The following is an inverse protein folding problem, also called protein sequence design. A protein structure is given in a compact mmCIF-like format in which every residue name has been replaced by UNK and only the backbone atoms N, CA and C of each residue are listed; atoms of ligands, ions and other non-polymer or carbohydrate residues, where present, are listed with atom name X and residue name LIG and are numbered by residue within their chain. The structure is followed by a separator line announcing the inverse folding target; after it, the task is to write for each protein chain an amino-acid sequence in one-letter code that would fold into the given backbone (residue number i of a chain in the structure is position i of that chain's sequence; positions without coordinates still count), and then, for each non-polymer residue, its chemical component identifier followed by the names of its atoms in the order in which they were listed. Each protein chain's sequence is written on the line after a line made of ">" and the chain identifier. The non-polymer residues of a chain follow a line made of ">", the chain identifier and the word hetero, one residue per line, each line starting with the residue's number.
data_IF_418166640110
#
_entry.id   IF_418166640110
#
_cell.length_a   1.000
_cell.length_b   1.000
_cell.length_c   1.000
_cell.angle_alpha   90.00
_cell.angle_beta   90.00
_cell.angle_gamma   90.00
#
_symmetry.space_group_name_H-M   'P 1'
#
loop_
_entity.id
_entity.type
_entity.pdbx_description
1 polymer ?
#
# COMPACT_ATOMS: atom_id res chain seq x y z
N UNK A 1 -15.77 17.43 -1.73
CA UNK A 1 -15.21 16.52 -0.83
C UNK A 1 -15.95 15.57 -0.12
N UNK A 2 -17.76 16.20 -0.15
CA UNK A 2 -18.33 15.51 0.91
C UNK A 2 -18.79 14.19 0.04
N UNK A 3 -19.17 14.60 -1.34
CA UNK A 3 -19.32 13.04 -2.48
C UNK A 3 -18.18 12.39 -2.02
N UNK A 4 -16.66 12.36 -1.82
CA UNK A 4 -15.82 11.75 -2.15
C UNK A 4 -15.80 10.92 -0.24
N UNK A 5 -15.69 11.51 0.42
CA UNK A 5 -16.12 11.36 1.83
C UNK A 5 -17.24 10.01 2.28
N UNK A 6 -18.21 10.10 1.47
CA UNK A 6 -19.48 9.77 1.50
C UNK A 6 -19.11 7.90 0.71
N UNK A 7 -18.62 8.44 -0.50
CA UNK A 7 -18.30 7.13 -1.44
C UNK A 7 -17.35 6.31 -0.70
N UNK A 8 -16.12 6.75 0.16
CA UNK A 8 -15.22 6.10 0.83
C UNK A 8 -15.73 5.33 2.06
N UNK A 9 -16.67 6.07 2.83
CA UNK A 9 -17.52 5.81 4.14
C UNK A 9 -18.75 4.88 3.77
N UNK A 10 -18.90 4.29 2.25
CA UNK A 10 -19.97 3.47 1.92
C UNK A 10 -19.59 1.98 1.95
N UNK A 11 -18.49 1.77 1.56
CA UNK A 11 -18.52 0.40 2.10
C UNK A 11 -18.45 0.16 3.44
N UNK A 12 -17.88 0.60 4.24
CA UNK A 12 -18.30 0.13 5.77
C UNK A 12 -19.57 0.59 6.16
N UNK A 13 -20.25 1.19 5.54
CA UNK A 13 -21.59 1.61 6.16
C UNK A 13 -22.25 0.09 5.34
N UNK A 14 -22.33 -0.39 4.59
CA UNK A 14 -22.50 -1.57 4.13
C UNK A 14 -22.46 -2.51 4.57
N UNK A 15 -20.79 -2.73 5.33
CA UNK A 15 -20.73 -3.76 6.32
C UNK A 15 -21.22 -3.98 7.46
N UNK A 16 -21.54 -3.12 7.84
CA UNK A 16 -22.23 -2.61 9.23
C UNK A 16 -23.75 -3.52 9.00
N UNK A 17 -24.56 -2.75 7.84
CA UNK A 17 -26.12 -3.14 7.73
C UNK A 17 -26.25 -4.66 7.32
N UNK A 18 -25.41 -4.88 6.76
CA UNK A 18 -24.92 -6.43 6.29
C UNK A 18 -25.03 -6.99 7.64
N UNK A 19 -23.87 -6.69 8.43
CA UNK A 19 -23.91 -7.18 9.92
C UNK A 19 -24.67 -7.37 10.66
N UNK A 20 -25.76 -5.99 10.46
CA UNK A 20 -27.28 -6.07 11.27
C UNK A 20 -28.20 -6.76 11.03
N UNK A 21 -28.02 -7.15 9.62
CA UNK A 21 -29.17 -8.05 9.15
C UNK A 21 -28.42 -8.90 8.10
N UNK A 22 -28.41 -10.43 9.42
CA UNK A 22 -27.67 -11.14 8.45
C UNK A 22 -28.82 -12.24 7.14
N UNK A 23 -30.51 -11.59 7.48
CA UNK A 23 -30.63 -12.58 6.16
C UNK A 23 -30.30 -11.56 4.90
N UNK A 24 -30.28 -10.40 5.00
CA UNK A 24 -29.28 -9.75 3.68
C UNK A 24 -27.68 -10.18 3.32
N UNK A 25 -27.05 -10.86 4.11
CA UNK A 25 -25.61 -11.45 3.94
C UNK A 25 -26.12 -12.68 2.78
N UNK A 26 -26.30 -12.40 1.24
CA UNK A 26 -26.74 -13.47 0.36
C UNK A 26 -25.74 -14.41 0.26
N UNK A 27 -25.49 -15.92 0.39
CA UNK A 27 -24.56 -16.81 0.14
C UNK A 27 -24.12 -16.75 -1.31
N UNK A 28 -23.07 -16.83 -2.02
CA UNK A 28 -22.94 -16.68 -2.95
C UNK A 28 -21.78 -17.37 -3.32
N UNK A 29 -21.73 -18.90 -3.44
CA UNK A 29 -20.32 -19.59 -3.81
C UNK A 29 -20.14 -19.72 -5.35
N UNK A 30 -19.12 -18.97 -5.85
CA UNK A 30 -18.74 -19.19 -7.47
C UNK A 30 -16.99 -19.47 -7.48
N UNK A 31 -16.83 -20.37 -7.45
CA UNK A 31 -15.25 -20.97 -7.56
C UNK A 31 -14.46 -20.04 -8.76
N UNK A 32 -15.08 -20.35 -10.27
CA UNK A 32 -13.96 -19.90 -11.28
C UNK A 32 -14.56 -18.02 -10.98
N UNK A 33 -15.67 -17.63 -10.63
CA UNK A 33 -15.30 -16.07 -10.44
C UNK A 33 -14.85 -15.46 -9.29
N UNK A 34 -14.52 -16.10 -8.06
CA UNK A 34 -13.62 -15.65 -7.30
C UNK A 34 -12.32 -16.22 -7.71
N UNK A 35 -11.85 -17.05 -8.03
CA UNK A 35 -10.06 -17.10 -8.46
C UNK A 35 -9.85 -16.22 -9.66
N UNK A 36 -10.63 -15.97 -10.77
CA UNK A 36 -10.35 -15.04 -11.92
C UNK A 36 -10.36 -13.80 -11.26
N UNK A 37 -11.04 -13.22 -10.53
CA UNK A 37 -11.53 -11.95 -9.46
C UNK A 37 -9.95 -11.40 -8.99
N UNK A 38 -9.75 -12.44 -8.53
CA UNK A 38 -8.38 -12.17 -7.31
C UNK A 38 -7.14 -12.58 -8.13
N UNK A 39 -6.99 -12.81 -9.09
CA UNK A 39 -5.83 -13.58 -10.06
C UNK A 39 -5.66 -11.96 -10.93
N UNK A 40 -6.78 -11.74 -11.20
CA UNK A 40 -6.61 -10.51 -12.19
C UNK A 40 -6.67 -9.51 -11.11
N UNK A 41 -7.25 -8.95 -10.19
CA UNK A 41 -6.61 -7.96 -9.23
C UNK A 41 -5.36 -7.86 -9.07
N UNK A 42 -4.58 -9.42 -8.27
CA UNK A 42 -3.15 -9.72 -8.52
C UNK A 42 -2.34 -9.25 -9.21
N UNK A 43 -2.49 -9.78 -10.44
CA UNK A 43 -1.58 -9.09 -11.20
C UNK A 43 -1.53 -7.99 -11.68
N UNK A 44 -2.62 -7.33 -12.07
CA UNK A 44 -2.54 -5.72 -11.81
C UNK A 44 -2.37 -4.85 -10.89
N UNK A 45 -2.29 -5.28 -9.72
CA UNK A 45 -1.59 -4.54 -8.44
C UNK A 45 0.06 -4.74 -8.64
N UNK A 46 0.31 -6.10 -8.83
CA UNK A 46 1.67 -6.41 -8.99
C UNK A 46 2.42 -5.88 -10.26
N UNK A 47 1.58 -5.58 -11.49
CA UNK A 47 2.32 -4.49 -12.53
C UNK A 47 2.46 -3.37 -12.34
N UNK A 48 1.88 -2.43 -11.02
CA UNK A 48 1.44 -1.11 -10.47
C UNK A 48 2.72 -1.39 -10.04
N UNK A 49 2.63 -1.95 -8.43
CA UNK A 49 3.76 -2.37 -7.87
C UNK A 49 5.22 -2.43 -8.72
N UNK A 50 5.62 -2.71 -9.63
CA UNK A 50 6.57 -2.78 -10.71
C UNK A 50 6.76 -1.07 -10.90
N UNK A 51 5.85 -1.01 -11.83
CA UNK A 51 5.93 0.44 -12.59
C UNK A 51 6.19 1.52 -11.63
N UNK A 52 5.63 1.14 -10.02
CA UNK A 52 5.82 2.25 -9.02
C UNK A 52 7.37 2.44 -8.70
N UNK A 53 7.65 0.81 -8.03
CA UNK A 53 9.46 0.45 -7.71
C UNK A 53 10.03 0.82 -9.16
N UNK A 54 9.68 0.65 -10.18
CA UNK A 54 10.94 1.63 -11.44
C UNK A 54 10.99 2.74 -11.08
N UNK A 55 9.78 3.66 -10.88
CA UNK A 55 9.77 5.32 -10.30
C UNK A 55 10.57 5.40 -9.73
N UNK A 56 10.30 5.24 -8.48
CA UNK A 56 11.40 5.09 -7.36
C UNK A 56 12.73 4.87 -7.49
N UNK A 57 13.09 4.21 -8.64
CA UNK A 57 14.42 3.55 -8.44
C UNK A 57 15.43 5.13 -9.04
N UNK A 58 14.43 5.45 -9.91
CA UNK A 58 14.61 6.14 -11.66
C UNK A 58 14.87 7.97 -10.65
N UNK A 59 14.05 8.02 -9.57
CA UNK A 59 13.75 9.18 -8.86
C UNK A 59 14.53 9.33 -7.72
N UNK A 60 15.02 8.31 -7.11
CA UNK A 60 15.92 8.14 -5.49
C UNK A 60 14.95 8.54 -4.64
N UNK A 61 13.69 7.81 -4.88
CA UNK A 61 12.31 8.30 -3.72
C UNK A 61 12.26 7.16 -2.67
N UNK A 62 12.74 7.27 -1.50
CA UNK A 62 12.40 5.93 -0.38
C UNK A 62 10.54 6.26 -0.26
N UNK A 63 9.57 7.29 -0.47
CA UNK A 63 8.56 7.35 -0.16
C UNK A 63 7.89 6.28 -1.45
N UNK A 64 8.13 6.34 -2.25
CA UNK A 64 7.67 5.91 -3.70
C UNK A 64 8.19 4.78 -4.20
N UNK A 65 9.41 3.92 -3.15
CA UNK A 65 9.49 2.99 -3.13
C UNK A 65 9.34 2.19 -2.02
N UNK A 66 8.83 2.44 -0.97
CA UNK A 66 7.96 1.81 0.05
C UNK A 66 6.42 1.75 -0.47
N UNK A 67 5.61 2.84 -0.88
CA UNK A 67 4.65 2.33 -1.72
C UNK A 67 4.50 1.50 -2.27
N UNK A 68 5.35 1.12 -2.80
CA UNK A 68 5.73 0.21 -4.19
C UNK A 68 5.68 -1.68 -3.54
N UNK A 69 6.57 -1.12 -2.25
CA UNK A 69 6.24 -2.56 -1.80
C UNK A 69 5.30 -2.82 -0.82
N UNK A 70 4.51 -1.93 -0.51
CA UNK A 70 2.93 -2.46 0.16
C UNK A 70 2.14 -3.06 -1.38
N UNK A 71 1.93 -2.10 -2.08
CA UNK A 71 1.22 -3.03 -3.11
C UNK A 71 1.71 -4.55 -3.61
N UNK A 72 3.28 -4.85 -4.02
CA UNK A 72 3.79 -6.00 -3.96
C UNK A 72 3.56 -6.77 -3.01
N UNK A 73 3.74 -6.70 -1.83
CA UNK A 73 3.18 -7.57 -0.71
C UNK A 73 2.14 -7.88 -0.69
N UNK A 74 0.97 -7.00 -0.77
CA UNK A 74 -0.48 -6.96 -0.60
C UNK A 74 -1.16 -7.95 -1.80
N UNK A 75 -0.29 -7.54 -2.96
CA UNK A 75 -0.95 -8.28 -4.62
C UNK A 75 -0.23 -10.08 -4.22
N UNK A 76 0.88 -9.83 -3.55
CA UNK A 76 1.75 -11.03 -3.82
C UNK A 76 0.59 -12.06 -2.68
N UNK A 77 0.15 -11.66 -1.62
CA UNK A 77 -0.59 -12.76 -0.82
C UNK A 77 -2.12 -12.52 -1.24
N UNK A 78 -2.32 -11.34 -2.10
CA UNK A 78 -3.53 -12.00 -2.43
C UNK A 78 -3.41 -12.65 -3.49
N UNK A 79 -2.65 -12.66 -3.97
CA UNK A 79 -2.35 -13.89 -5.52
C UNK A 79 -2.19 -15.36 -4.68
N UNK A 80 -1.45 -15.46 -3.43
CA UNK A 80 -1.22 -16.62 -3.16
C UNK A 80 -2.98 -16.78 -2.41
N UNK A 81 -3.82 -16.42 -2.28
CA UNK A 81 -5.02 -16.41 -1.42
C UNK A 81 -5.73 -17.26 -2.49
N UNK A 82 -5.34 -16.76 -4.44
CA UNK A 82 -6.09 -16.95 -5.27
C UNK A 82 -6.15 -18.71 -5.17
N UNK A 83 -5.07 -19.33 -4.90
CA UNK A 83 -4.65 -21.02 -4.85
C UNK A 83 -5.79 -21.73 -3.88
N UNK A 84 -6.33 -20.95 -2.97
CA UNK A 84 -7.19 -21.02 -1.68
C UNK A 84 -8.39 -21.86 -2.01
N UNK A 85 -8.69 -21.55 -3.74
CA UNK A 85 -9.92 -21.45 -4.30
C UNK A 85 -10.07 -23.16 -4.62
N UNK A 86 -11.09 -23.86 -4.04
CA UNK A 86 -11.20 -25.17 -3.95
C UNK A 86 -11.44 -25.58 -5.54
N UNK A 87 -10.77 -27.48 -5.84
CA UNK A 87 -11.15 -27.41 -7.15
C UNK A 87 -11.01 -26.49 -8.44
N UNK A 88 -10.11 -25.85 -8.71
CA UNK A 88 -9.54 -24.82 -9.43
C UNK A 88 -7.92 -25.03 -9.75
N UNK A 89 -6.72 -25.35 -8.38
CA UNK A 89 -5.61 -25.72 -8.54
C UNK A 89 -5.07 -26.73 -7.26
N UNK A 90 -5.86 -26.65 -6.26
CA UNK A 90 -5.80 -27.39 -5.35
C UNK A 90 -7.23 -28.30 -5.07
N UNK A 91 -7.21 -29.86 -5.04
CA UNK A 91 -8.69 -30.11 -4.36
C UNK A 91 -9.41 -29.63 -3.17
N UNK A 92 -8.29 -29.46 -2.44
CA UNK A 92 -8.53 -29.15 -0.82
C UNK A 92 -8.67 -27.78 -0.32
N UNK A 93 -9.38 -27.62 0.63
CA UNK A 93 -9.04 -26.95 1.64
C UNK A 93 -7.75 -26.34 1.77
N UNK A 94 -6.54 -25.31 1.76
CA UNK A 94 -5.77 -24.91 2.17
C UNK A 94 -5.69 -24.13 3.28
N UNK A 95 -5.48 -24.32 4.47
CA UNK A 95 -5.71 -23.02 5.66
C UNK A 95 -4.26 -21.82 5.49
N UNK A 96 -3.50 -22.12 4.84
CA UNK A 96 -2.18 -20.98 4.88
C UNK A 96 -2.27 -20.40 3.77
N UNK A 97 -3.27 -20.64 2.44
CA UNK A 97 -3.75 -19.80 1.47
C UNK A 97 -4.74 -19.20 1.92
N UNK A 98 -6.25 -19.71 2.57
CA UNK A 98 -6.86 -18.92 3.38
C UNK A 98 -6.68 -17.93 3.62
N UNK A 99 -5.67 -17.77 4.98
CA UNK A 99 -5.29 -16.84 5.80
C UNK A 99 -4.26 -15.88 5.05
N UNK A 100 -3.87 -15.85 3.79
CA UNK A 100 -2.89 -15.41 3.37
C UNK A 100 -3.08 -13.92 2.80
N UNK A 101 -4.40 -13.57 2.85
CA UNK A 101 -4.67 -12.11 2.35
C UNK A 101 -4.87 -11.03 3.34
N UNK A 102 -5.33 -11.71 5.11
CA UNK A 102 -5.22 -11.16 5.95
C UNK A 102 -3.29 -10.37 6.23
N UNK A 103 -2.62 -11.64 6.26
CA UNK A 103 -1.57 -11.35 6.44
C UNK A 103 -0.95 -10.75 5.57
N UNK A 104 -0.98 -10.61 4.46
CA UNK A 104 -0.53 -9.85 3.53
C UNK A 104 -0.85 -8.56 4.11
N UNK A 105 -1.85 -7.87 3.89
CA UNK A 105 -2.26 -6.84 4.60
C UNK A 105 -1.72 -6.08 5.98
N UNK A 106 -1.56 -6.69 6.34
CA UNK A 106 -1.17 -6.53 7.52
C UNK A 106 0.47 -6.14 7.17
N UNK A 107 1.46 -7.24 6.53
CA UNK A 107 2.97 -6.62 6.06
C UNK A 107 2.68 -5.80 5.29
N UNK A 108 1.43 -5.31 4.31
CA UNK A 108 1.61 -4.54 3.62
C UNK A 108 1.30 -2.88 3.95
N UNK A 109 0.64 -3.08 5.53
CA UNK A 109 0.29 -1.87 6.17
C UNK A 109 1.29 -0.98 7.26
N UNK A 110 2.44 -2.06 7.39
CA UNK A 110 3.38 -1.67 7.92
C UNK A 110 4.58 -0.90 7.18
N UNK A 111 4.27 -1.32 5.26
CA UNK A 111 5.36 -0.42 4.69
C UNK A 111 4.45 1.12 4.06
N UNK A 112 3.17 0.70 4.15
CA UNK A 112 2.30 1.88 3.89
C UNK A 112 2.31 3.29 4.85
N UNK A 113 2.49 2.85 6.60
CA UNK A 113 2.81 3.32 7.32
C UNK A 113 3.93 4.09 7.30
N UNK A 114 5.16 2.97 7.00
CA UNK A 114 6.79 3.64 7.11
C UNK A 114 6.42 4.61 5.64
N UNK A 115 6.01 4.73 4.03
CA UNK A 115 6.05 5.52 3.70
C UNK A 115 5.50 7.13 3.88
N UNK A 116 4.41 6.54 5.18
CA UNK A 116 4.18 8.12 5.46
C UNK A 116 4.60 9.11 6.62
N UNK A 117 6.03 8.61 7.08
CA UNK A 117 6.90 9.13 7.97
C UNK A 117 7.51 10.46 7.33
N UNK A 118 7.56 11.05 7.78
CA UNK A 118 8.86 12.53 7.21
C UNK A 118 10.22 12.53 7.24
N UNK A 119 10.42 11.41 7.45
CA UNK A 119 12.11 10.81 7.71
C UNK A 119 12.45 9.52 7.59
N UNK A 120 12.51 9.30 5.73
CA UNK A 120 13.08 7.69 5.56
C UNK A 120 14.38 7.83 6.42
N UNK A 121 14.86 6.84 6.35
CA UNK A 121 16.20 5.85 6.94
C UNK A 121 17.19 6.62 5.99
N UNK A 122 18.57 7.65 6.44
CA UNK A 122 19.18 7.92 5.06
C UNK A 122 20.57 6.85 4.67
N UNK A 123 20.36 6.72 3.40
CA UNK A 123 20.56 5.44 2.99
C UNK A 123 20.11 4.28 2.57
N UNK A 124 18.63 4.09 3.04
CA UNK A 124 17.88 3.17 3.03
C UNK A 124 17.81 2.53 1.72
N UNK A 125 17.50 3.39 0.39
CA UNK A 125 17.38 3.18 -0.96
C UNK A 125 19.00 2.04 -1.33
N UNK A 126 19.96 2.40 -0.75
CA UNK A 126 21.45 0.95 -0.64
C UNK A 126 20.75 -0.24 -0.28
N UNK A 127 19.82 -0.27 0.95
CA UNK A 127 19.09 -1.39 0.83
C UNK A 127 18.40 -2.29 0.50
N UNK A 128 17.37 -1.27 -0.89
CA UNK A 128 16.31 -1.60 -1.60
C UNK A 128 16.03 -3.26 -1.97
N UNK A 129 17.26 -3.81 -2.27
CA UNK A 129 17.85 -4.84 -3.15
C UNK A 129 16.46 -6.16 -1.82
N UNK A 130 17.26 -5.99 -0.51
CA UNK A 130 17.34 -6.63 0.56
C UNK A 130 15.81 -7.05 0.85
N UNK A 131 14.97 -5.06 0.95
CA UNK A 131 13.95 -4.76 0.90
C UNK A 131 12.43 -6.02 -0.29
N UNK A 132 12.76 -5.54 -1.50
CA UNK A 132 13.02 -6.59 -2.22
C UNK A 132 12.47 -7.65 -1.96
N UNK A 133 13.72 -8.46 -1.75
CA UNK A 133 14.40 -9.81 -1.16
C UNK A 133 13.42 -10.37 0.02
N UNK A 134 13.32 -9.57 0.61
CA UNK A 134 12.40 -9.93 1.50
C UNK A 134 10.78 -10.09 1.38
N UNK A 135 10.12 -9.30 0.16
CA UNK A 135 8.75 -9.54 0.36
C UNK A 135 8.83 -11.14 -0.66
N UNK A 136 9.87 -11.30 -1.64
CA UNK A 136 9.99 -12.37 -2.18
C UNK A 136 9.99 -13.63 -1.69
N UNK A 137 11.14 -13.11 -0.36
CA UNK A 137 11.50 -14.66 0.36
C UNK A 137 9.98 -14.97 1.17
N UNK A 138 9.21 -13.74 1.88
CA UNK A 138 8.38 -13.92 2.90
C UNK A 138 7.19 -14.55 1.75
N UNK A 139 6.95 -14.09 0.36
CA UNK A 139 5.82 -14.93 -0.28
C UNK A 139 6.30 -16.50 -0.15
N UNK A 140 7.52 -16.55 -0.65
CA UNK A 140 8.27 -18.44 -1.19
C UNK A 140 7.66 -18.64 0.14
N UNK A 141 8.08 -18.56 1.59
CA UNK A 141 8.47 -19.13 2.57
C UNK A 141 7.00 -19.08 3.17
N UNK A 142 5.88 -17.94 2.78
CA UNK A 142 4.62 -18.25 2.79
C UNK A 142 4.22 -19.53 2.17
N UNK A 143 4.21 -19.69 0.80
CA UNK A 143 3.65 -20.68 0.10
C UNK A 143 3.92 -22.02 0.32
N UNK A 144 5.77 -22.17 0.70
CA UNK A 144 6.09 -23.32 1.26
C UNK A 144 5.56 -23.90 2.49
N UNK A 145 5.11 -23.11 3.35
CA UNK A 145 4.22 -23.23 4.27
C UNK A 145 3.16 -23.67 4.35
N UNK A 146 2.54 -23.24 3.36
CA UNK A 146 1.17 -23.59 3.10
C UNK A 146 1.12 -24.88 2.19
N UNK A 147 1.73 -25.33 1.22
CA UNK A 147 1.49 -26.30 0.49
C UNK A 147 2.29 -27.96 1.55
N UNK A 148 3.40 -27.27 2.25
CA UNK A 148 3.71 -28.73 2.92
C UNK A 148 3.05 -28.37 4.59
N UNK A 149 1.91 -28.10 4.56
CA UNK A 149 0.85 -28.03 6.46
C UNK A 149 1.82 -27.49 7.04
N UNK A 150 3.09 -26.61 6.79
CA UNK A 150 3.78 -26.22 8.20
C UNK A 150 2.86 -25.91 9.44
N UNK A 151 2.69 -26.80 10.74
CA UNK A 151 1.83 -26.53 11.57
C UNK A 151 2.41 -24.73 12.18
N UNK A 152 1.33 -23.67 12.18
CA UNK A 152 -0.09 -24.24 12.62
C UNK A 152 -1.40 -23.97 10.91
N UNK A 153 -0.41 -24.32 10.00
CA UNK A 153 -1.05 -24.27 9.28
C UNK A 153 -1.38 -25.66 8.26
N UNK A 154 -1.33 -26.51 9.00
CA UNK A 154 -1.66 -28.08 8.94
C UNK A 154 -3.24 -28.70 9.01
N UNK A 155 -4.03 -27.60 9.70
CA UNK A 155 -5.12 -27.94 10.21
C UNK A 155 -5.95 -26.52 9.60
N UNK A 156 -7.56 -26.97 9.27
CA UNK A 156 -8.40 -25.73 8.97
C UNK A 156 -8.90 -24.94 10.53
N UNK A 157 -8.47 -23.85 10.64
CA UNK A 157 -8.95 -23.08 11.99
C UNK A 157 -10.00 -22.99 12.02
N UNK A 158 -10.28 -23.46 13.83
CA UNK A 158 -11.61 -23.46 13.92
C UNK A 158 -12.05 -22.18 13.74
N UNK A 159 -13.53 -21.96 13.77
CA UNK A 159 -14.22 -20.66 13.96
C UNK A 159 -13.64 -19.84 14.97
N UNK A 160 -13.88 -20.19 16.22
CA UNK A 160 -13.44 -19.42 17.57
C UNK A 160 -11.74 -18.90 17.30
N UNK A 161 -10.76 -20.14 16.69
CA UNK A 161 -9.43 -19.90 16.24
C UNK A 161 -9.37 -18.65 15.63
N UNK A 162 -10.04 -19.04 14.09
CA UNK A 162 -9.61 -18.04 13.07
C UNK A 162 -10.60 -16.26 13.26
N UNK A 163 -11.12 -16.43 14.52
CA UNK A 163 -11.67 -14.87 14.91
C UNK A 163 -11.19 -14.14 15.68
N UNK A 164 -10.14 -14.88 16.41
CA UNK A 164 -8.82 -14.61 17.36
C UNK A 164 -7.88 -13.81 16.08
N UNK A 165 -7.22 -15.14 15.33
CA UNK A 165 -6.67 -14.63 14.40
C UNK A 165 -6.19 -13.49 13.39
N UNK A 166 -7.98 -13.22 12.82
CA UNK A 166 -8.35 -12.41 12.12
C UNK A 166 -8.05 -11.28 12.83
N UNK A 167 -8.90 -11.34 13.84
CA UNK A 167 -8.49 -9.86 14.69
C UNK A 167 -7.51 -9.00 15.12
N UNK A 168 -6.86 -10.18 15.60
CA UNK A 168 -5.05 -9.92 15.99
C UNK A 168 -4.25 -9.63 14.51
N UNK A 169 -4.67 -9.63 13.88
CA UNK A 169 -3.74 -9.34 12.50
C UNK A 169 -4.47 -7.79 11.98
N UNK A 170 -6.10 -7.96 11.94
CA UNK A 170 -6.89 -6.61 11.10
C UNK A 170 -6.73 -5.68 12.21
N UNK A 171 -6.61 -5.60 13.42
CA UNK A 171 -6.45 -4.45 14.15
C UNK A 171 -5.68 -3.58 13.97
N UNK A 172 -3.77 -4.27 14.17
CA UNK A 172 -2.67 -3.18 13.55
C UNK A 172 -2.57 -3.30 11.81
N UNK A 173 -3.33 -4.03 11.25
CA UNK A 173 -3.17 -3.20 9.91
C UNK A 173 -4.65 -2.19 9.60
N UNK A 174 -5.50 -2.31 10.52
CA UNK A 174 -6.04 -1.11 10.51
C UNK A 174 -5.84 0.15 11.05
N UNK A 175 -5.07 -0.23 12.06
CA UNK A 175 -4.39 1.52 12.72
C UNK A 175 -3.42 1.80 11.61
N UNK A 176 -2.29 1.04 11.41
CA UNK A 176 -1.37 1.53 10.09
C UNK A 176 -2.00 2.27 9.32
N UNK A 177 -2.98 1.58 8.51
CA UNK A 177 -3.48 1.72 7.03
C UNK A 177 -3.98 3.11 8.05
N UNK A 178 -5.17 3.38 8.65
CA UNK A 178 -5.17 5.14 9.11
C UNK A 178 -4.69 5.61 9.34
N UNK A 179 -2.66 5.55 9.75
CA UNK A 179 -2.06 6.48 10.15
C UNK A 179 -1.62 6.93 9.09
N UNK A 180 -1.37 5.82 7.95
CA UNK A 180 -1.09 6.38 6.58
C UNK A 180 -1.80 7.32 5.96
N UNK A 181 -2.95 6.44 5.89
CA UNK A 181 -4.27 7.57 4.83
C UNK A 181 -4.43 8.98 5.28
N UNK A 182 -3.98 9.22 7.20
CA UNK A 182 -4.42 10.31 7.89
C UNK A 182 -3.15 11.20 7.11
N UNK A 183 -1.78 10.68 7.27
CA UNK A 183 -0.45 11.44 6.53
C UNK A 183 -0.97 11.78 5.46
N UNK A 184 -1.09 10.80 4.45
CA UNK A 184 -1.50 11.07 2.94
C UNK A 184 -2.38 12.46 2.83
N UNK A 185 -3.24 12.09 3.86
CA UNK A 185 -4.38 13.19 3.28
C UNK A 185 -3.95 14.88 3.94
N UNK A 186 -3.24 14.71 4.84
CA UNK A 186 -2.08 15.85 5.33
C UNK A 186 -0.91 16.20 3.86
N UNK A 187 -0.85 15.43 3.00
CA UNK A 187 0.15 15.71 2.22
C UNK A 187 -0.54 16.53 0.93
N UNK A 188 -1.72 15.59 0.65
CA UNK A 188 -2.76 15.92 -0.45
C UNK A 188 -3.12 17.35 -0.11
N UNK A 189 -3.18 17.70 1.34
CA UNK A 189 -4.09 19.33 1.37
C UNK A 189 -2.75 20.38 1.24
N UNK A 190 -1.66 20.03 1.38
CA UNK A 190 -0.84 20.68 1.07
C UNK A 190 -0.32 20.88 -0.50
N UNK A 191 -0.55 19.96 -0.97
CA UNK A 191 -0.06 19.41 -2.44
C UNK A 191 -1.07 18.91 -3.02
N UNK A 192 -2.57 19.17 -3.48
CA UNK A 192 -3.28 18.29 -4.28
C UNK A 192 -2.25 17.66 -5.86
N UNK A 193 -2.45 16.28 -6.10
CA UNK A 193 -2.26 15.68 -6.90
C UNK A 193 -2.88 14.48 -6.99
N UNK A 194 -3.58 13.69 -8.44
CA UNK A 194 -4.44 12.80 -8.18
C UNK A 194 -4.07 11.68 -7.33
N UNK A 195 -2.33 11.69 -8.40
CA UNK A 195 -2.12 10.28 -7.52
C UNK A 195 -2.34 9.98 -5.84
N UNK A 196 -2.33 11.01 -5.62
CA UNK A 196 -1.88 11.33 -3.78
C UNK A 196 -3.21 11.19 -3.35
N UNK A 197 -4.24 11.45 -4.34
CA UNK A 197 -5.91 11.21 -3.89
C UNK A 197 -5.99 9.81 -3.89
N UNK A 198 -5.85 9.12 -4.71
CA UNK A 198 -5.60 7.60 -5.10
C UNK A 198 -4.93 6.96 -4.08
N UNK A 199 -3.69 7.18 -3.64
CA UNK A 199 -3.03 6.38 -2.62
C UNK A 199 -3.87 6.80 -0.91
N UNK A 200 -3.94 7.64 -1.09
CA UNK A 200 -4.76 7.89 0.14
C UNK A 200 -6.13 7.23 0.32
N UNK A 201 -6.94 6.70 -0.90
CA UNK A 201 -8.37 6.40 -0.97
C UNK A 201 -7.59 5.33 -0.38
N UNK A 202 -6.82 4.26 -1.75
CA UNK A 202 -6.25 2.91 -1.64
C UNK A 202 -6.06 2.18 0.22
N UNK A 203 -5.55 3.62 0.74
CA UNK A 203 -5.29 3.31 1.96
C UNK A 203 -6.55 2.91 2.97
N UNK A 204 -7.41 3.95 2.91
CA UNK A 204 -8.93 3.95 3.27
C UNK A 204 -9.55 2.61 2.52
N UNK A 205 -9.09 1.98 1.99
CA UNK A 205 -10.05 0.74 1.21
C UNK A 205 -9.79 -0.59 1.83
N UNK A 206 -8.16 -0.32 1.79
CA UNK A 206 -7.53 -1.55 2.83
C UNK A 206 -7.52 -1.85 4.02
N UNK A 207 -7.90 -1.01 4.49
CA UNK A 207 -7.87 -0.71 5.83
C UNK A 207 -9.48 -1.11 6.50
N UNK A 208 -10.47 -1.16 5.46
CA UNK A 208 -11.40 -1.18 5.10
C UNK A 208 -11.94 -2.54 4.76
N UNK A 209 -11.37 -3.03 4.20
CA UNK A 209 -11.12 -4.01 3.67
C UNK A 209 -10.33 -5.59 4.98
N UNK A 210 -9.22 -4.70 5.41
CA UNK A 210 -8.84 -5.76 6.47
C UNK A 210 -9.88 -6.07 8.03
N UNK A 211 -10.55 -4.51 8.08
CA UNK A 211 -12.40 -5.02 8.69
C UNK A 211 -13.33 -5.95 8.43
N UNK A 212 -13.26 -6.23 6.95
CA UNK A 212 -14.30 -6.40 6.25
C UNK A 212 -13.81 -8.38 6.37
N UNK A 213 -12.58 -8.59 6.21
CA UNK A 213 -11.75 -9.82 6.19
C UNK A 213 -12.33 -10.51 7.35
N UNK A 214 -11.87 -9.43 8.52
CA UNK A 214 -12.01 -9.66 9.85
C UNK A 214 -13.99 -10.41 10.40
N UNK A 215 -14.90 -9.75 9.81
CA UNK A 215 -16.02 -10.02 10.96
C UNK A 215 -17.07 -10.42 9.23
N UNK A 216 -16.40 -11.13 8.18
CA UNK A 216 -16.86 -11.57 7.29
C UNK A 216 -17.18 -12.69 7.05
N UNK A 217 -18.60 -13.37 6.58
CA UNK A 217 -19.07 -14.61 6.64
C UNK A 217 -18.93 -15.43 5.03
N UNK A 218 -17.90 -16.69 5.03
CA UNK A 218 -17.26 -17.06 3.84
C UNK A 218 -18.25 -17.59 2.91
N UNK A 219 -18.19 -16.85 1.67
CA UNK A 219 -19.15 -16.75 0.60
C UNK A 219 -20.33 -16.39 0.44
N UNK A 220 -20.38 -15.35 1.46
CA UNK A 220 -21.65 -13.96 1.79
C UNK A 220 -21.10 -12.81 0.76
N UNK A 221 -21.82 -12.25 0.79
CA UNK A 221 -22.27 -11.09 0.34
C UNK A 221 -20.85 -10.58 1.02
N UNK A 222 -20.95 -10.10 2.25
CA UNK A 222 -19.73 -9.75 3.36
C UNK A 222 -18.46 -10.10 2.75
N UNK A 223 -18.48 -11.25 2.34
CA UNK A 223 -17.20 -11.74 1.94
C UNK A 223 -16.53 -11.31 0.60
N UNK A 224 -17.54 -11.24 -0.49
CA UNK A 224 -17.17 -10.74 -1.58
C UNK A 224 -16.79 -9.07 -1.39
N UNK A 225 -17.49 -8.45 -0.24
CA UNK A 225 -17.06 -7.08 -0.24
C UNK A 225 -15.19 -6.64 -0.59
N UNK A 226 -14.90 -7.37 0.54
CA UNK A 226 -13.30 -6.77 0.87
C UNK A 226 -12.60 -7.64 -0.35
N UNK A 227 -12.95 -8.25 -1.17
CA UNK A 227 -12.16 -8.66 -2.82
C UNK A 227 -13.05 -7.39 -3.39
N UNK A 228 -13.63 -7.07 -3.42
CA UNK A 228 -14.03 -5.73 -4.60
C UNK A 228 -13.38 -4.65 -4.06
N UNK A 229 -13.29 -3.98 -2.28
CA UNK A 229 -12.53 -3.20 -1.75
C UNK A 229 -11.21 -2.92 -2.04
N UNK A 230 -10.25 -4.33 -2.18
CA UNK A 230 -9.16 -4.65 -2.96
C UNK A 230 -9.02 -4.20 -4.34
N UNK A 231 -9.76 -4.72 -5.00
CA UNK A 231 -9.47 -4.55 -6.44
C UNK A 231 -10.42 -3.00 -6.78
N UNK A 232 -10.77 -2.35 -6.14
CA UNK A 232 -11.17 -0.72 -6.05
C UNK A 232 -9.50 0.16 -5.49
N UNK A 233 -9.15 -0.09 -4.69
CA UNK A 233 -8.09 -0.09 -3.97
C UNK A 233 -6.88 0.32 -5.20
N UNK A 234 -6.85 -0.41 -5.14
CA UNK A 234 -5.23 -0.90 -7.04
C UNK A 234 -6.02 -0.65 -8.04
N UNK A 235 -7.61 -0.65 -8.29
CA UNK A 235 -7.87 -0.08 -9.67
C UNK A 235 -7.85 1.47 -9.69
N UNK A 236 -8.08 2.05 -8.42
CA UNK A 236 -8.27 4.00 -8.54
C UNK A 236 -6.78 4.11 -8.52
N UNK A 237 -5.57 3.33 -7.67
CA UNK A 237 -4.53 4.36 -7.48
C UNK A 237 -3.64 3.79 -9.21
N UNK A 238 -4.24 2.68 -10.08
CA UNK A 238 -3.53 2.08 -11.05
C UNK A 238 -4.66 3.25 -12.34
N UNK A 239 -5.62 3.66 -12.00
CA UNK A 239 -6.28 4.71 -13.11
C UNK A 239 -5.39 5.75 -13.05
N UNK A 240 -5.49 6.84 -11.40
CA UNK A 240 -4.62 7.97 -11.18
C UNK A 240 -3.08 7.71 -11.37
N UNK A 241 -2.32 6.67 -11.56
CA UNK A 241 -0.98 6.74 -12.30
C UNK A 241 -1.09 6.73 -13.35
N UNK A 242 -1.18 6.01 -14.49
CA UNK A 242 -2.24 6.10 -16.20
C UNK A 242 -2.41 7.41 -15.96
N UNK A 243 -3.74 7.89 -15.81
CA UNK A 243 -3.88 9.80 -16.03
C UNK A 243 -2.64 11.01 -15.62
N UNK A 244 -2.03 9.99 -14.64
CA UNK A 244 -0.91 11.31 -14.43
C UNK A 244 0.15 11.16 -15.62
N UNK A 245 0.61 9.79 -15.45
CA UNK A 245 1.57 9.26 -16.83
C UNK A 245 1.16 9.53 -18.34
N UNK A 246 -0.11 10.13 -18.56
CA UNK A 246 -0.59 10.60 -20.15
C UNK A 246 -0.43 12.41 -20.14
N UNK A 247 -0.51 12.84 -18.39
CA UNK A 247 0.28 14.31 -18.55
C UNK A 247 1.06 14.54 -18.26
N UNK A 248 1.91 13.37 -18.39
CA UNK A 248 3.78 13.57 -18.25
C UNK A 248 4.24 14.20 -16.69
N UNK A 249 3.42 14.18 -16.01
CA UNK A 249 3.74 14.44 -14.57
C UNK A 249 3.44 12.99 -13.55
N UNK A 250 3.84 11.59 -14.20
CA UNK A 250 3.94 11.01 -13.76
C UNK A 250 4.81 11.00 -11.71
N UNK A 251 3.71 10.76 -11.21
CA UNK A 251 4.12 10.82 -9.71
C UNK A 251 4.96 12.13 -8.74
N UNK A 252 4.51 13.22 -9.83
CA UNK A 252 4.80 14.60 -9.43
C UNK A 252 4.69 14.76 -8.15
N UNK A 253 3.32 14.90 -7.60
CA UNK A 253 2.70 15.11 -5.99
C UNK A 253 3.69 14.19 -4.96
N UNK A 254 4.08 12.92 -5.48
CA UNK A 254 4.25 12.42 -4.43
C UNK A 254 5.82 12.70 -3.95
N UNK A 255 6.97 12.99 -4.76
CA UNK A 255 8.28 13.18 -4.78
C UNK A 255 8.77 14.83 -4.92
N UNK A 256 7.57 16.02 -4.73
CA UNK A 256 7.61 17.52 -5.28
C UNK A 256 8.24 17.33 -3.63
N UNK A 257 7.98 16.73 -2.73
CA UNK A 257 8.18 17.46 -1.42
C UNK A 257 9.47 17.07 -1.04
N UNK A 258 10.49 15.62 -1.27
CA UNK A 258 11.77 15.40 -1.02
C UNK A 258 12.67 15.66 -1.71
N UNK A 259 12.50 16.80 -2.41
CA UNK A 259 13.25 17.56 -3.64
C UNK A 259 13.05 18.92 -2.93
N UNK A 260 11.59 19.69 -2.50
CA UNK A 260 12.38 20.62 -2.12
C UNK A 260 12.64 20.66 -0.42
N UNK A 261 12.46 19.73 0.03
CA UNK A 261 13.26 19.29 1.57
C UNK A 261 14.69 19.30 1.59
N UNK A 262 15.05 18.70 0.31
CA UNK A 262 16.63 18.63 -0.13
C UNK A 262 17.43 20.20 -0.26
N UNK A 263 16.40 21.00 -1.13
CA UNK A 263 17.14 22.26 -1.29
C UNK A 263 17.04 23.13 0.10
N UNK A 264 15.51 22.96 0.70
CA UNK A 264 15.15 23.90 1.69
C UNK A 264 16.70 23.07 3.23
N UNK A 265 17.03 22.06 3.21
CA UNK A 265 18.17 21.96 4.25
C UNK A 265 19.20 22.20 3.52
N UNK A 266 19.71 22.45 2.09
CA UNK A 266 20.96 23.13 1.30
C UNK A 266 20.54 23.86 1.99
N UNK A 267 19.92 24.88 1.48
CA UNK A 267 19.72 26.15 1.89
C UNK A 267 20.09 26.74 3.10
N UNK A 268 19.51 26.03 4.02
CA UNK A 268 19.23 26.60 5.17
C UNK A 268 20.56 26.15 5.78
N UNK A 269 21.20 24.82 5.41
CA UNK A 269 23.10 24.34 6.16
C UNK A 269 23.88 25.72 5.45
N UNK A 270 23.80 26.15 3.91
CA UNK A 270 24.43 27.06 3.59
C UNK A 270 24.62 28.16 4.08
N UNK A 271 23.40 28.81 4.47
CA UNK A 271 23.26 29.80 5.22
C UNK A 271 23.50 30.22 6.50
N UNK A 272 23.35 28.53 7.40
CA UNK A 272 24.15 28.05 8.68
C UNK A 272 25.62 28.21 8.14
N UNK A 273 26.45 27.70 7.51
CA UNK A 273 27.48 27.82 6.97
C UNK A 273 28.05 29.26 6.98
N UNK A 274 27.44 30.31 6.62
CA UNK A 274 27.37 31.60 6.18
C UNK A 274 27.77 32.02 7.36
N UNK A 275 26.76 31.74 7.89
CA UNK A 275 26.56 32.75 9.13
C UNK A 275 27.62 32.14 10.68
N UNK A 276 28.35 31.15 10.04
CA UNK A 276 28.99 30.69 11.01
C UNK A 276 30.59 31.00 10.85
N UNK A 277 31.20 32.63 9.85
CA UNK A 277 32.31 32.78 8.94
C UNK A 277 33.00 31.95 8.39
N UNK A 278 32.14 30.45 8.52
CA UNK A 278 32.98 29.25 8.04
C UNK A 278 33.49 29.23 6.22
N UNK A 279 32.75 30.07 5.62
CA UNK A 279 33.22 30.22 4.44
C UNK A 279 33.20 32.09 3.82
N UNK A 280 34.51 32.50 3.30
CA UNK A 280 34.74 33.89 3.02
C UNK A 280 33.87 34.07 1.86
N UNK A 281 33.34 35.33 1.89
CA UNK A 281 32.60 36.34 0.99
C UNK A 281 32.99 36.11 -0.37
N UNK A 282 34.21 35.43 -0.86
CA UNK A 282 34.97 34.94 -2.12
C UNK A 282 34.33 33.54 -2.49
N UNK A 283 33.82 32.94 -1.05
CA UNK A 283 33.68 30.86 -1.54
C UNK A 283 31.70 31.02 -1.69
N UNK A 284 31.33 32.11 -1.03
CA UNK A 284 29.82 31.94 -0.87
C UNK A 284 29.30 32.90 -2.61
N UNK A 285 30.28 33.98 -2.96
CA UNK A 285 30.03 34.10 -4.77
C UNK A 285 30.13 33.03 -5.55
N UNK A 286 31.35 32.69 -5.16
CA UNK A 286 31.26 31.18 -6.13
C UNK A 286 30.18 30.00 -5.90
N UNK A 287 29.91 29.75 -4.63
CA UNK A 287 28.64 28.54 -4.55
C UNK A 287 27.42 29.37 -5.10
N UNK A 288 27.48 30.48 -4.97
CA UNK A 288 25.63 30.89 -4.48
C UNK A 288 25.76 31.97 -6.47
N UNK A 289 27.02 31.45 -7.11
CA UNK A 289 26.73 32.57 -8.54
C UNK A 289 26.39 33.57 -8.28
N UNK A 290 26.88 34.54 -7.23
CA UNK A 290 26.42 35.75 -7.00
C UNK A 290 27.29 36.44 -7.32
N UNK A 291 28.14 36.59 -8.39
CA UNK A 291 28.99 37.30 -8.71
C UNK A 291 29.90 37.87 -9.97
N UNK A 292 28.76 37.27 -11.09
CA UNK A 292 29.11 37.45 -12.44
C UNK A 292 28.33 39.06 -12.48
N UNK A 293 28.93 39.95 -12.35
CA UNK A 293 28.44 41.38 -12.84
C UNK A 293 28.71 41.43 -14.73
N UNK A 294 27.27 40.89 -15.21
CA UNK A 294 27.41 41.35 -16.83
C UNK A 294 28.27 42.66 -16.93
N UNK A 295 28.87 42.48 -17.54
CA UNK A 295 29.96 43.90 -18.50
C UNK A 295 28.51 43.97 -19.50
N UNK A 296 27.84 45.85 -18.95
CA UNK A 296 26.70 46.04 -19.93
C UNK A 296 27.47 46.57 -21.05
#
# INVERSE_FOLDING_TARGET
>A
MILWTLLIALPIAGLVLVLARPDADVHWEHHPAHFWLVLAVSVVSVALGALTSEAAKRRFDVRLFLVSLAFLTSAGFLGLHALATPGVLLEGKNAGFTVATPVGLLLASVYAAWSALDRPWPGFLAWRWLFRWSVVMALATWAAASLFEVPPLDHPLSEDSADRWLLGLGIPAVALYALAAWRYQRLYRHRPSAVLLGVTAAWILLGEAAIAVAFSRNWHASWWEWHLLMAAAFGLVAYTVLRERARGELFAGLYLDETLGRIDRGYTTAVKAAASEQLGQEELRRRFGLGAERPW
#
